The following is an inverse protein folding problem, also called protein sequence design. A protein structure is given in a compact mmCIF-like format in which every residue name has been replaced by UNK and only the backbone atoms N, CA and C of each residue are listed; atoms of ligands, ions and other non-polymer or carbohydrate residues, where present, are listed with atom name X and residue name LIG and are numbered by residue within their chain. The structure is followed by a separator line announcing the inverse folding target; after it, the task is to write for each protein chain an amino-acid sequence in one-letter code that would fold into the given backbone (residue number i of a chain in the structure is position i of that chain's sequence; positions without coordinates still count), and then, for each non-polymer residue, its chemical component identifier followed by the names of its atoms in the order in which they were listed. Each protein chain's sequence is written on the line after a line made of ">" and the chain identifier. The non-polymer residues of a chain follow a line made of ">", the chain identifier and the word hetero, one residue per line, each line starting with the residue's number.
data_IF_923135149016
#
_entry.id   IF_923135149016
#
_cell.length_a   1.000
_cell.length_b   1.000
_cell.length_c   1.000
_cell.angle_alpha   90.00
_cell.angle_beta   90.00
_cell.angle_gamma   90.00
#
_symmetry.space_group_name_H-M   'P 1'
#
loop_
_entity.id
_entity.type
_entity.pdbx_description
1 polymer ?
#
# COMPACT_ATOMS: atom_id res chain seq x y z
N UNK A 1 18.88 -4.37 -24.13
CA UNK A 1 18.28 -5.52 -24.05
C UNK A 1 17.01 -5.48 -24.07
N UNK A 2 16.59 -5.75 -25.03
CA UNK A 2 14.92 -5.73 -25.41
C UNK A 2 13.87 -5.77 -24.69
N UNK A 3 12.75 -5.28 -24.10
CA UNK A 3 11.46 -5.77 -23.27
C UNK A 3 10.52 -5.56 -24.03
N UNK A 4 8.94 -5.90 -23.35
CA UNK A 4 7.94 -6.27 -24.32
C UNK A 4 7.56 -5.13 -24.03
N UNK A 5 6.90 -4.48 -25.26
CA UNK A 5 6.80 -2.74 -25.23
C UNK A 5 5.75 -2.40 -24.20
N UNK A 6 4.37 -3.47 -23.79
CA UNK A 6 3.59 -2.74 -23.24
C UNK A 6 4.61 -2.78 -21.40
N UNK A 7 5.44 -3.56 -20.87
CA UNK A 7 6.46 -2.97 -20.43
C UNK A 7 6.52 -1.96 -19.87
N UNK A 8 7.44 -1.69 -20.94
CA UNK A 8 7.99 -0.40 -21.01
C UNK A 8 7.24 0.97 -21.10
N UNK A 9 6.35 0.52 -21.79
CA UNK A 9 4.56 2.14 -21.70
C UNK A 9 3.94 1.78 -20.29
N UNK A 10 4.14 0.75 -19.94
CA UNK A 10 3.72 0.69 -18.56
C UNK A 10 4.34 1.20 -17.83
N UNK A 11 5.75 1.43 -17.37
CA UNK A 11 6.85 1.52 -16.55
C UNK A 11 6.59 3.07 -16.51
N UNK A 12 6.81 3.62 -18.05
CA UNK A 12 6.63 5.28 -18.48
C UNK A 12 5.18 5.98 -18.33
N UNK A 13 4.72 5.22 -16.99
CA UNK A 13 3.35 6.17 -16.59
C UNK A 13 2.07 5.38 -17.69
N UNK A 14 2.66 5.43 -19.06
CA UNK A 14 0.95 5.40 -20.11
C UNK A 14 -0.10 5.12 -19.44
N UNK A 15 0.13 3.45 -19.07
CA UNK A 15 -1.60 2.46 -19.00
C UNK A 15 -1.07 1.24 -18.32
N UNK A 16 -2.32 0.89 -18.09
CA UNK A 16 -2.09 -0.39 -17.20
C UNK A 16 -1.29 -1.28 -18.66
N UNK A 17 -0.70 -2.87 -18.22
CA UNK A 17 0.10 -3.82 -19.55
C UNK A 17 -1.51 -3.71 -20.60
N UNK A 18 -2.44 -4.37 -19.75
CA UNK A 18 -3.37 -5.23 -20.44
C UNK A 18 -4.17 -3.74 -21.56
N UNK A 19 -4.39 -2.61 -20.51
CA UNK A 19 -4.83 -1.15 -21.89
C UNK A 19 -3.85 -1.02 -22.95
N UNK A 20 -2.07 -1.07 -22.24
CA UNK A 20 -1.59 -0.72 -23.48
C UNK A 20 -1.56 -1.90 -24.84
N UNK A 21 -1.69 -3.11 -24.16
CA UNK A 21 -2.11 -4.45 -25.04
C UNK A 21 -3.24 -4.07 -25.97
N UNK A 22 -4.14 -3.65 -25.28
CA UNK A 22 -5.55 -3.05 -26.19
C UNK A 22 -5.19 -2.10 -27.31
N UNK A 23 -4.46 -0.98 -26.84
CA UNK A 23 -3.95 0.23 -27.68
C UNK A 23 -2.76 -0.08 -28.38
N UNK A 24 -2.26 -1.11 -28.32
CA UNK A 24 -1.34 -2.00 -29.62
C UNK A 24 -2.33 -2.61 -30.61
N UNK A 25 -3.19 -2.96 -30.40
CA UNK A 25 -3.86 -4.05 -31.45
C UNK A 25 -5.33 -3.20 -31.93
N UNK A 26 -5.51 -1.61 -31.34
CA UNK A 26 -5.93 -0.68 -31.60
C UNK A 26 -5.66 0.25 -32.90
N UNK A 27 -4.12 -0.26 -32.93
CA UNK A 27 -3.00 0.25 -33.85
C UNK A 27 -2.54 1.68 -33.63
N UNK A 28 -2.42 2.11 -32.22
CA UNK A 28 -2.66 3.36 -31.63
C UNK A 28 -0.94 3.93 -31.20
N UNK A 29 -0.32 2.82 -31.00
CA UNK A 29 1.22 2.24 -30.84
C UNK A 29 2.12 2.45 -31.71
N UNK A 30 3.16 3.20 -32.41
CA UNK A 30 4.23 2.72 -33.03
C UNK A 30 5.67 2.56 -32.39
N UNK A 31 6.39 2.24 -33.10
CA UNK A 31 7.79 2.17 -32.78
C UNK A 31 8.83 2.29 -34.36
N UNK A 32 8.91 3.29 -34.15
CA UNK A 32 10.36 3.52 -35.25
C UNK A 32 9.72 3.95 -36.49
N UNK A 33 8.18 4.67 -36.27
CA UNK A 33 7.38 4.93 -37.44
C UNK A 33 6.06 4.20 -37.99
N UNK A 34 6.96 2.39 -37.07
CA UNK A 34 5.98 1.51 -37.78
C UNK A 34 4.37 1.01 -36.69
N UNK A 35 3.76 0.81 -37.07
CA UNK A 35 2.46 0.48 -36.09
C UNK A 35 2.70 -0.98 -35.42
N UNK A 36 2.95 -1.10 -34.20
CA UNK A 36 3.50 -1.92 -33.31
C UNK A 36 2.33 -3.37 -33.55
N UNK A 37 2.79 -4.56 -32.77
CA UNK A 37 2.30 -5.78 -32.67
C UNK A 37 1.88 -6.42 -31.14
N UNK A 38 1.22 -7.05 -30.94
CA UNK A 38 1.09 -7.79 -29.70
C UNK A 38 2.21 -8.95 -29.77
N UNK A 39 3.00 -8.36 -28.63
CA UNK A 39 4.45 -9.06 -28.45
C UNK A 39 5.76 -8.75 -28.60
N UNK A 40 5.63 -7.24 -29.24
CA UNK A 40 6.55 -6.56 -29.65
C UNK A 40 7.83 -5.91 -28.21
N UNK A 41 9.08 -6.18 -28.78
CA UNK A 41 10.08 -5.87 -27.71
C UNK A 41 10.59 -4.53 -28.07
N UNK A 42 10.98 -3.70 -27.27
CA UNK A 42 11.73 -2.46 -27.77
C UNK A 42 12.76 -2.72 -27.09
N UNK A 43 13.76 -1.57 -27.67
CA UNK A 43 15.26 -1.35 -26.49
C UNK A 43 15.24 0.03 -26.81
N UNK A 44 16.10 0.70 -26.03
CA UNK A 44 16.20 2.36 -25.19
C UNK A 44 16.34 3.18 -26.50
N UNK A 45 17.37 2.39 -27.22
CA UNK A 45 17.03 3.33 -28.81
C UNK A 45 15.68 3.96 -29.74
N UNK A 46 14.68 3.12 -29.00
CA UNK A 46 13.56 2.76 -29.99
C UNK A 46 12.87 3.98 -29.78
N UNK A 47 12.28 4.60 -31.19
CA UNK A 47 11.21 5.35 -30.72
C UNK A 47 9.76 5.23 -30.83
N UNK A 48 9.51 5.54 -29.94
CA UNK A 48 7.87 4.73 -29.41
C UNK A 48 7.22 6.03 -29.68
N UNK A 49 5.87 6.17 -30.07
CA UNK A 49 5.06 7.05 -30.40
C UNK A 49 3.56 6.31 -29.82
N UNK A 50 2.63 7.15 -29.03
CA UNK A 50 1.29 6.61 -28.40
C UNK A 50 0.30 7.82 -29.11
N UNK A 51 -0.98 7.14 -29.99
CA UNK A 51 -1.24 8.90 -30.56
C UNK A 51 -0.95 9.51 -30.72
N UNK A 52 0.08 9.61 -31.57
CA UNK A 52 0.89 11.20 -31.88
C UNK A 52 1.93 11.53 -30.93
N UNK A 53 1.97 11.48 -29.74
CA UNK A 53 2.77 11.83 -29.09
C UNK A 53 4.51 10.95 -28.70
N UNK A 54 5.12 10.99 -28.89
CA UNK A 54 6.51 10.45 -28.43
C UNK A 54 6.76 10.03 -27.38
N UNK A 55 7.01 9.16 -26.70
CA UNK A 55 6.96 8.54 -25.13
C UNK A 55 8.62 8.49 -24.72
N UNK A 56 9.01 9.10 -24.14
CA UNK A 56 10.34 9.35 -24.10
C UNK A 56 10.70 8.15 -22.75
N UNK A 57 11.43 6.92 -23.42
CA UNK A 57 11.59 5.86 -22.26
C UNK A 57 13.25 6.18 -21.49
N UNK A 58 12.88 5.84 -20.33
CA UNK A 58 14.35 5.94 -19.22
C UNK A 58 15.22 4.47 -19.11
N UNK A 59 16.32 4.26 -18.77
CA UNK A 59 16.33 3.16 -18.41
C UNK A 59 16.06 2.70 -16.87
N UNK A 60 15.48 1.24 -17.06
CA UNK A 60 15.19 0.95 -15.52
C UNK A 60 16.07 1.04 -14.34
N UNK A 61 17.59 0.74 -14.95
CA UNK A 61 18.58 1.11 -14.00
C UNK A 61 19.09 2.42 -13.95
N UNK A 62 18.25 3.15 -14.35
CA UNK A 62 18.47 4.66 -14.20
C UNK A 62 17.44 5.57 -13.16
N UNK A 63 16.29 4.46 -13.24
CA UNK A 63 15.29 5.15 -13.29
C UNK A 63 14.73 4.54 -11.12
N UNK A 64 15.39 5.67 -10.25
CA UNK A 64 15.27 5.53 -9.25
C UNK A 64 14.15 4.90 -8.69
N UNK A 65 14.29 3.87 -7.76
CA UNK A 65 13.14 2.94 -6.97
C UNK A 65 12.45 3.56 -6.10
N UNK A 66 11.00 3.92 -6.00
CA UNK A 66 10.54 4.65 -5.16
C UNK A 66 9.49 4.08 -4.00
N UNK A 67 9.06 3.51 -2.98
CA UNK A 67 8.03 3.33 -2.63
C UNK A 67 7.35 4.21 -1.49
N UNK A 68 6.13 4.73 -1.49
CA UNK A 68 5.22 4.87 -0.03
C UNK A 68 4.66 3.77 1.14
N UNK A 69 4.35 4.22 1.71
CA UNK A 69 3.22 3.46 3.10
C UNK A 69 2.17 4.27 2.78
N UNK A 70 1.05 3.28 2.85
CA UNK A 70 -0.41 4.08 3.11
C UNK A 70 -1.09 3.52 4.31
N UNK A 71 -2.08 4.57 4.71
CA UNK A 71 -3.01 3.89 5.51
C UNK A 71 -3.95 3.67 5.25
N UNK A 72 -4.27 2.66 4.39
CA UNK A 72 -5.59 2.17 3.79
C UNK A 72 -6.62 2.44 4.74
N UNK A 73 -7.48 3.77 4.55
CA UNK A 73 -9.08 3.50 5.57
C UNK A 73 -9.59 2.21 4.69
N UNK A 74 -11.71 2.45 5.61
CA UNK A 74 -12.18 1.16 4.99
C UNK A 74 -13.40 2.33 3.67
N UNK A 75 -13.84 1.34 3.28
CA UNK A 75 -14.58 1.88 2.07
C UNK A 75 -14.34 2.61 0.73
N UNK A 76 -12.50 2.37 0.74
CA UNK A 76 -11.39 2.53 -0.22
C UNK A 76 -11.30 1.11 -0.92
N UNK A 77 -11.37 1.47 -2.56
CA UNK A 77 -10.90 -0.28 -2.55
C UNK A 77 -9.42 -0.13 -4.22
N UNK A 78 -9.06 -0.92 -3.91
CA UNK A 78 -7.59 -1.19 -4.32
C UNK A 78 -7.79 -2.06 -5.77
N UNK A 79 -8.16 -1.03 -6.97
CA UNK A 79 -8.39 -0.93 -8.12
C UNK A 79 -8.26 0.27 -9.00
N UNK A 80 -7.70 0.63 -10.12
CA UNK A 80 -7.17 1.54 -10.73
C UNK A 80 -8.45 2.26 -11.47
N UNK A 81 -9.53 1.57 -11.65
CA UNK A 81 -10.55 2.10 -12.57
C UNK A 81 -11.39 0.84 -12.03
N UNK A 82 -12.94 1.27 -11.36
CA UNK A 82 -13.99 0.80 -11.53
C UNK A 82 -15.09 1.06 -11.49
N UNK A 83 -15.95 0.07 -12.51
CA UNK A 83 -17.46 0.88 -13.06
C UNK A 83 -18.46 0.91 -12.25
N UNK A 84 -18.74 0.66 -10.68
CA UNK A 84 -19.44 1.42 -10.20
C UNK A 84 -18.95 2.73 -9.31
N UNK A 85 -17.99 3.56 -9.24
CA UNK A 85 -17.24 4.38 -9.38
C UNK A 85 -16.94 4.53 -8.09
N UNK A 86 -16.50 3.55 -7.08
CA UNK A 86 -16.27 3.75 -5.68
C UNK A 86 -14.61 4.42 -5.47
N UNK A 87 -14.38 5.41 -4.60
CA UNK A 87 -13.59 6.02 -4.18
C UNK A 87 -12.09 4.76 -3.83
N UNK A 88 -11.24 5.07 -5.00
CA UNK A 88 -9.83 4.36 -4.79
C UNK A 88 -8.59 5.07 -4.07
N UNK A 89 -7.48 3.85 -3.73
CA UNK A 89 -6.90 3.93 -2.77
C UNK A 89 -5.32 4.79 -3.85
N UNK A 90 -6.06 4.88 -5.37
CA UNK A 90 -5.16 5.48 -6.20
C UNK A 90 -5.38 7.23 -6.17
N UNK A 91 -6.22 7.73 -5.69
CA UNK A 91 -6.82 9.30 -5.72
C UNK A 91 -5.85 9.99 -5.33
N UNK A 92 -5.60 9.78 -3.84
CA UNK A 92 -5.02 10.50 -2.53
C UNK A 92 -3.26 10.37 -2.41
N UNK A 93 -2.82 9.58 -3.53
CA UNK A 93 -1.17 9.69 -3.70
C UNK A 93 -0.96 10.54 -4.56
N UNK A 94 0.16 10.76 -3.97
CA UNK A 94 1.27 11.85 -4.88
C UNK A 94 1.73 11.67 -5.82
N UNK A 95 1.49 12.64 -6.52
CA UNK A 95 1.83 11.93 -8.31
C UNK A 95 3.50 11.70 -8.42
N UNK A 96 3.93 10.97 -9.63
CA UNK A 96 5.05 10.74 -9.72
C UNK A 96 5.46 11.04 -11.37
N UNK A 97 6.46 12.04 -11.64
CA UNK A 97 6.80 12.10 -12.75
C UNK A 97 7.33 10.91 -13.49
N UNK A 98 6.77 10.91 -15.36
CA UNK A 98 7.39 9.74 -16.11
C UNK A 98 7.22 8.22 -15.46
N UNK A 99 6.45 8.34 -14.77
CA UNK A 99 5.90 6.71 -13.84
C UNK A 99 4.20 6.93 -13.08
N UNK A 100 4.42 5.36 -12.29
CA UNK A 100 2.72 5.49 -11.96
C UNK A 100 3.47 4.47 -10.47
N UNK A 101 2.44 4.66 -9.71
CA UNK A 101 1.86 3.52 -8.26
C UNK A 101 1.82 2.55 -8.77
N UNK A 102 2.51 1.47 -8.40
CA UNK A 102 2.02 -0.13 -8.36
C UNK A 102 1.81 -0.52 -6.81
N UNK A 103 0.37 -0.94 -7.02
CA UNK A 103 -0.07 -1.75 -5.23
C UNK A 103 1.11 -2.87 -5.03
N UNK A 104 1.12 -3.15 -3.86
CA UNK A 104 1.65 -3.93 -3.33
C UNK A 104 0.82 -5.07 -2.46
N UNK A 105 -0.23 -5.59 -3.41
CA UNK A 105 -1.22 -6.80 -3.19
C UNK A 105 -1.97 -5.79 -3.23
N UNK A 106 -3.01 -6.39 -2.22
CA UNK A 106 -4.85 -5.56 -2.13
C UNK A 106 -5.10 -5.85 -0.68
N UNK A 107 -6.18 -5.20 -0.51
CA UNK A 107 -6.73 -4.82 1.14
C UNK A 107 -8.63 -4.73 0.35
N UNK A 108 -9.46 -5.56 0.95
CA UNK A 108 -10.87 -5.26 0.84
C UNK A 108 -11.50 -4.05 1.14
N UNK A 109 -12.65 -3.62 0.55
CA UNK A 109 -12.91 -2.40 0.89
C UNK A 109 -13.81 -2.60 2.30
N UNK A 110 -13.37 -3.14 3.27
CA UNK A 110 -13.69 -3.21 4.48
C UNK A 110 -12.70 -3.82 5.00
N UNK A 111 -11.53 -3.70 4.95
CA UNK A 111 -10.41 -3.84 5.36
C UNK A 111 -9.28 -2.61 5.51
N UNK A 112 -8.64 -2.36 6.60
CA UNK A 112 -8.14 -1.17 6.58
C UNK A 112 -6.25 -1.48 7.25
N UNK A 113 -5.90 -0.48 7.04
CA UNK A 113 -3.99 -0.48 7.35
C UNK A 113 -3.27 -0.11 6.52
N UNK A 114 -1.95 -0.97 6.66
CA UNK A 114 -1.30 -1.09 5.69
C UNK A 114 -1.18 -1.33 4.59
N UNK A 115 -1.33 -0.74 3.40
CA UNK A 115 -0.88 -0.81 2.00
C UNK A 115 0.63 -0.15 1.57
N UNK A 116 1.44 -0.73 0.92
CA UNK A 116 2.95 -0.52 0.21
C UNK A 116 2.31 0.24 -1.61
N UNK A 117 2.95 0.97 -2.03
CA UNK A 117 3.45 1.25 -3.41
C UNK A 117 4.33 1.25 -4.06
N UNK A 118 4.68 1.16 -4.74
CA UNK A 118 6.00 1.56 -6.02
C UNK A 118 6.01 1.60 -6.95
N UNK A 119 6.97 2.65 -7.54
CA UNK A 119 7.03 2.66 -9.20
C UNK A 119 7.41 1.20 -9.76
N UNK A 120 8.18 0.23 -8.84
CA UNK A 120 8.24 -0.43 -9.63
C UNK A 120 8.25 -1.83 -9.88
N UNK A 121 7.16 -2.09 -10.95
CA UNK A 121 5.93 -3.14 -10.81
C UNK A 121 6.80 -4.49 -10.55
N UNK A 122 8.15 -4.88 -10.87
CA UNK A 122 8.77 -5.80 -10.44
C UNK A 122 9.28 -5.96 -9.25
N UNK A 123 9.59 -5.29 -8.18
CA UNK A 123 9.47 -4.98 -6.64
C UNK A 123 8.18 -5.56 -6.27
N UNK A 124 6.93 -4.53 -7.05
CA UNK A 124 5.57 -5.06 -6.63
C UNK A 124 5.44 -6.86 -6.75
N UNK A 125 5.75 -7.41 -8.23
CA UNK A 125 5.28 -8.66 -8.15
C UNK A 125 6.33 -9.55 -7.33
N UNK A 126 7.52 -8.96 -7.32
CA UNK A 126 8.07 -10.33 -5.86
C UNK A 126 7.82 -10.27 -4.47
N UNK A 127 7.37 -8.81 -4.62
CA UNK A 127 6.77 -8.64 -2.90
C UNK A 127 5.45 -9.50 -2.80
N UNK A 128 4.51 -9.78 -4.16
CA UNK A 128 3.43 -10.28 -4.19
C UNK A 128 3.39 -11.62 -4.10
N UNK A 129 4.67 -12.18 -4.65
CA UNK A 129 4.51 -13.71 -4.90
C UNK A 129 4.76 -14.62 -3.91
N UNK A 130 4.08 -15.96 -3.60
CA UNK A 130 4.11 -16.71 -2.57
C UNK A 130 5.15 -17.55 -1.74
N UNK A 131 5.88 -17.82 -3.28
CA UNK A 131 7.65 -18.11 -2.47
C UNK A 131 8.56 -17.01 -1.76
N UNK A 132 8.14 -16.04 -1.92
CA UNK A 132 9.11 -15.35 -1.29
C UNK A 132 8.28 -15.14 0.77
N UNK A 133 7.48 -15.30 0.57
CA UNK A 133 7.52 -16.25 2.27
C UNK A 133 6.87 -14.95 3.01
N UNK A 134 6.51 -13.25 2.35
CA UNK A 134 6.35 -12.46 3.13
C UNK A 134 5.69 -12.30 4.03
N UNK A 135 5.06 -12.22 5.52
CA UNK A 135 4.77 -12.23 6.30
C UNK A 135 3.48 -10.99 6.01
N UNK A 136 2.48 -11.08 6.77
CA UNK A 136 1.39 -9.99 6.57
C UNK A 136 0.39 -10.40 7.89
N UNK A 137 1.16 -9.00 9.13
CA UNK A 137 0.22 -9.46 9.79
C UNK A 137 -0.95 -8.00 10.21
N UNK A 138 -1.80 -8.90 10.89
CA UNK A 138 -3.58 -8.18 10.95
C UNK A 138 -3.36 -7.85 12.71
N UNK A 139 -4.57 -7.13 12.54
CA UNK A 139 -5.02 -6.77 14.08
C UNK A 139 -6.61 -7.27 13.19
N UNK A 140 -7.06 -7.89 13.80
CA UNK A 140 -8.42 -8.72 13.73
C UNK A 140 -9.43 -8.61 14.90
N UNK A 141 -10.49 -7.76 15.43
CA UNK A 141 -11.39 -7.77 16.11
C UNK A 141 -12.42 -8.95 16.02
N UNK A 142 -12.73 -9.85 16.88
CA UNK A 142 -13.42 -11.33 16.51
C UNK A 142 -14.44 -11.26 17.49
N UNK A 143 -15.60 -11.99 17.36
CA UNK A 143 -16.39 -12.17 17.82
C UNK A 143 -16.58 -13.30 18.76
N UNK A 144 -16.63 -13.48 20.43
CA UNK A 144 -16.53 -14.59 20.77
C UNK A 144 -14.86 -14.63 21.22
N UNK A 145 -14.84 -15.45 21.79
CA UNK A 145 -13.36 -15.99 22.87
C UNK A 145 -12.78 -17.03 21.70
N UNK A 146 -11.71 -17.49 20.83
CA UNK A 146 -11.41 -18.73 20.89
C UNK A 146 -10.62 -19.42 21.77
N UNK A 147 -11.50 -20.52 22.06
CA UNK A 147 -10.77 -21.98 22.61
C UNK A 147 -9.47 -22.51 22.77
N UNK A 148 -8.66 -23.39 23.20
CA UNK A 148 -7.59 -23.70 23.01
C UNK A 148 -7.85 -24.94 21.54
N UNK A 149 -9.08 -25.43 21.29
CA UNK A 149 -8.72 -26.44 20.15
C UNK A 149 -8.92 -25.59 18.84
N UNK A 150 -9.85 -24.36 18.87
CA UNK A 150 -9.65 -23.96 17.81
C UNK A 150 -8.52 -22.98 17.15
N UNK A 151 -8.03 -22.54 18.23
CA UNK A 151 -6.64 -22.11 18.31
C UNK A 151 -5.49 -22.90 17.52
N UNK A 152 -5.85 -24.00 17.97
CA UNK A 152 -4.87 -25.28 17.14
C UNK A 152 -4.89 -25.52 16.10
N UNK A 153 -6.60 -25.72 15.82
CA UNK A 153 -7.26 -25.45 14.25
C UNK A 153 -6.21 -24.62 13.66
N UNK A 154 -6.49 -23.14 14.03
CA UNK A 154 -6.22 -21.99 13.09
C UNK A 154 -4.92 -22.17 13.25
N UNK A 155 -3.65 -22.68 13.65
CA UNK A 155 -2.26 -22.86 13.77
C UNK A 155 -1.26 -23.83 13.53
N UNK A 156 -1.56 -24.98 13.98
CA UNK A 156 -0.79 -26.05 13.44
C UNK A 156 -2.05 -27.05 12.28
N UNK A 157 -2.86 -27.54 12.22
CA UNK A 157 -3.84 -28.22 11.62
C UNK A 157 -4.03 -27.57 10.75
N UNK A 158 -4.58 -26.46 10.54
CA UNK A 158 -5.13 -25.92 9.64
C UNK A 158 -6.33 -26.38 9.33
N UNK A 159 -7.24 -26.05 8.24
CA UNK A 159 -9.05 -26.46 7.40
C UNK A 159 -8.92 -25.49 6.73
N UNK A 160 -9.37 -26.56 5.75
CA UNK A 160 -9.88 -26.28 4.04
C UNK A 160 -10.42 -25.41 3.72
N UNK A 161 -10.21 -24.13 3.11
CA UNK A 161 -10.07 -23.09 2.86
C UNK A 161 -10.54 -23.20 1.19
N UNK A 162 -11.23 -23.39 0.04
CA UNK A 162 -11.73 -23.68 -1.14
C UNK A 162 -10.96 -24.49 -1.80
N UNK A 163 -10.96 -25.56 -1.51
CA UNK A 163 -10.11 -26.77 -1.69
C UNK A 163 -8.28 -26.84 -1.43
N UNK A 164 -8.01 -26.15 -0.05
CA UNK A 164 -6.74 -25.81 0.22
C UNK A 164 -6.42 -25.47 1.13
N UNK A 165 -5.70 -26.49 2.09
CA UNK A 165 -5.14 -26.28 3.37
C UNK A 165 -4.82 -24.65 3.89
N UNK A 166 -5.57 -24.28 5.24
CA UNK A 166 -5.08 -22.89 5.13
C UNK A 166 -4.46 -22.87 6.57
N UNK A 167 -4.12 -22.15 7.11
CA UNK A 167 -3.34 -21.81 8.45
C UNK A 167 -2.87 -20.15 9.10
N UNK A 168 -3.22 -19.89 10.44
CA UNK A 168 -2.00 -18.67 10.55
C UNK A 168 -0.85 -19.24 10.99
N UNK A 169 0.18 -18.17 10.89
CA UNK A 169 1.90 -18.67 11.59
C UNK A 169 1.60 -18.50 12.81
N UNK A 170 0.59 -17.59 13.21
CA UNK A 170 0.47 -17.26 14.30
C UNK A 170 -1.16 -16.13 14.35
N UNK A 171 -1.45 -16.76 16.12
CA UNK A 171 -2.96 -16.71 16.80
C UNK A 171 -2.48 -15.75 18.01
N UNK A 172 -2.27 -14.84 18.10
CA UNK A 172 -2.00 -13.98 19.48
C UNK A 172 -3.19 -13.35 19.92
N UNK A 173 -3.78 -13.19 21.47
CA UNK A 173 -4.72 -12.74 21.71
C UNK A 173 -3.82 -11.09 22.04
N UNK A 174 -4.83 -9.96 21.52
CA UNK A 174 -4.20 -8.37 21.89
C UNK A 174 -4.75 -7.66 23.00
N UNK A 175 -4.22 -7.48 24.47
CA UNK A 175 -4.39 -6.66 24.85
C UNK A 175 -4.95 -5.03 24.47
N UNK A 176 -6.28 -4.78 24.13
CA UNK A 176 -6.47 -4.01 23.37
C UNK A 176 -8.31 -3.60 24.08
N UNK A 177 -8.65 -3.96 25.42
CA UNK A 177 -9.52 -3.79 25.88
C UNK A 177 -10.46 -5.04 25.13
N UNK A 178 -11.46 -5.76 26.08
CA UNK A 178 -12.22 -6.56 25.58
C UNK A 178 -14.11 -5.22 25.77
N UNK A 179 -14.07 -5.46 24.56
CA UNK A 179 -15.31 -4.78 24.28
C UNK A 179 -17.02 -5.45 23.97
N UNK A 180 -18.06 -5.72 25.08
CA UNK A 180 -18.22 -6.78 24.81
C UNK A 180 -17.97 -8.13 24.62
N UNK A 181 -18.58 -8.94 23.57
CA UNK A 181 -18.37 -10.33 23.14
C UNK A 181 -17.40 -9.69 22.02
N UNK A 182 -16.51 -9.29 21.87
CA UNK A 182 -15.37 -9.00 21.03
C UNK A 182 -13.88 -8.96 21.85
N UNK A 183 -12.86 -9.82 21.06
CA UNK A 183 -11.47 -9.80 21.44
C UNK A 183 -10.79 -9.78 20.47
N UNK A 184 -9.91 -8.85 20.74
CA UNK A 184 -8.56 -8.36 19.10
C UNK A 184 -7.59 -9.49 20.23
N UNK A 185 -7.51 -10.09 18.61
CA UNK A 185 -6.25 -11.19 17.95
C UNK A 185 -5.16 -10.80 16.84
N UNK A 186 -4.21 -10.75 17.38
CA UNK A 186 -2.94 -10.27 16.14
C UNK A 186 -2.72 -11.92 15.63
N UNK A 187 -2.86 -11.67 14.43
CA UNK A 187 -2.63 -12.54 13.32
C UNK A 187 -1.62 -12.71 12.37
N UNK A 188 -0.54 -14.03 11.41
CA UNK A 188 0.12 -13.31 10.57
C UNK A 188 -0.53 -14.79 9.27
N UNK A 189 -0.40 -14.31 8.19
CA UNK A 189 -0.13 -15.42 6.90
C UNK A 189 0.82 -15.16 6.27
N UNK A 190 1.70 -16.09 5.63
CA UNK A 190 2.48 -15.71 4.77
C UNK A 190 2.00 -15.32 3.54
N UNK A 191 0.96 -15.91 2.59
CA UNK A 191 0.29 -15.99 1.51
C UNK A 191 -0.89 -14.60 1.62
N UNK A 192 -1.68 -14.89 1.00
CA UNK A 192 -2.57 -13.32 0.78
C UNK A 192 -3.61 -14.09 -0.08
N UNK A 193 -4.77 -15.20 0.36
CA UNK A 193 -5.88 -15.49 -0.66
C UNK A 193 -7.22 -14.48 -0.39
N UNK A 194 -8.30 -15.25 -1.24
CA UNK A 194 -9.33 -14.21 -0.98
C UNK A 194 -9.63 -14.29 0.16
N UNK A 195 -10.02 -13.30 1.11
CA UNK A 195 -10.38 -13.12 2.54
C UNK A 195 -9.99 -13.92 3.32
N UNK A 196 -9.03 -14.50 2.89
CA UNK A 196 -8.47 -15.44 3.93
C UNK A 196 -8.35 -15.40 5.89
N UNK A 197 -8.11 -14.54 5.81
CA UNK A 197 -8.20 -13.87 7.47
C UNK A 197 -9.82 -14.35 7.89
N UNK A 198 -10.67 -13.67 7.19
CA UNK A 198 -11.72 -13.89 7.38
C UNK A 198 -12.12 -15.12 7.42
N UNK A 199 -12.11 -15.66 6.64
CA UNK A 199 -12.66 -17.15 6.16
C UNK A 199 -11.97 -18.63 7.22
N UNK A 200 -10.74 -17.92 8.15
CA UNK A 200 -10.36 -18.78 8.64
C UNK A 200 -10.93 -18.63 10.13
N UNK A 201 -11.08 -17.48 10.63
CA UNK A 201 -12.14 -17.19 12.07
C UNK A 201 -13.58 -18.08 11.50
N UNK A 202 -14.27 -17.53 10.17
CA UNK A 202 -15.65 -18.00 9.53
C UNK A 202 -15.64 -19.61 9.54
N UNK A 203 -14.59 -20.25 9.57
CA UNK A 203 -14.56 -21.74 9.95
C UNK A 203 -14.47 -22.05 10.73
N UNK A 204 -13.97 -21.59 11.94
CA UNK A 204 -14.15 -21.53 12.92
C UNK A 204 -15.53 -21.10 13.79
N UNK A 205 -16.68 -21.12 13.20
CA UNK A 205 -17.57 -20.11 13.70
C UNK A 205 -17.83 -18.72 14.07
N UNK A 206 -16.87 -17.87 14.32
CA UNK A 206 -15.95 -16.49 14.31
C UNK A 206 -16.35 -15.86 13.87
N UNK A 207 -17.27 -14.69 13.59
CA UNK A 207 -16.88 -13.68 12.71
C UNK A 207 -15.72 -12.28 12.94
N UNK A 208 -15.31 -11.91 12.03
CA UNK A 208 -13.98 -10.53 12.41
C UNK A 208 -14.99 -9.61 11.85
N UNK A 209 -15.47 -8.80 12.65
CA UNK A 209 -15.85 -7.46 12.68
C UNK A 209 -15.01 -6.39 12.59
N UNK A 210 -13.70 -6.44 12.77
CA UNK A 210 -12.62 -5.36 11.93
C UNK A 210 -11.61 -5.58 11.83
N UNK A 211 -11.00 -5.50 10.40
CA UNK A 211 -9.62 -6.20 10.13
C UNK A 211 -8.84 -4.91 9.64
N UNK A 212 -7.43 -5.33 10.15
CA UNK A 212 -6.39 -4.09 9.89
C UNK A 212 -5.18 -4.53 9.45
N UNK A 213 -4.63 -4.86 8.51
CA UNK A 213 -3.12 -4.94 8.19
C UNK A 213 -2.17 -3.91 8.83
N UNK A 214 -1.30 -4.65 10.12
CA UNK A 214 -0.62 -3.85 10.99
C UNK A 214 0.94 -4.18 10.56
N UNK A 215 1.42 -4.77 9.60
CA UNK A 215 3.00 -5.56 9.26
C UNK A 215 2.66 -5.72 7.45
N UNK A 216 3.66 -5.55 6.87
CA UNK A 216 3.95 -6.67 5.65
C UNK A 216 6.12 -6.72 5.35
N UNK A 217 6.19 -7.90 5.65
CA UNK A 217 7.10 -8.32 5.90
C UNK A 217 7.94 -7.47 6.80
N UNK A 218 9.43 -6.58 6.69
CA UNK A 218 9.94 -5.47 7.83
C UNK A 218 9.05 -4.89 7.77
N UNK A 219 8.03 -4.10 6.81
CA UNK A 219 7.40 -3.22 7.37
C UNK A 219 6.25 -3.01 8.33
N UNK A 220 6.24 -2.16 8.95
CA UNK A 220 5.15 -1.61 10.14
C UNK A 220 4.39 -0.50 9.99
N UNK A 221 3.30 -0.58 10.07
CA UNK A 221 2.19 0.54 10.08
C UNK A 221 2.76 1.33 11.04
N UNK A 222 3.36 2.94 11.29
CA UNK A 222 3.74 3.65 12.69
C UNK A 222 2.74 4.44 12.01
N UNK A 223 2.52 5.17 13.90
CA UNK A 223 1.27 5.76 14.70
C UNK A 223 1.97 7.90 14.18
N UNK A 224 2.66 7.76 12.90
CA UNK A 224 2.63 8.98 11.78
C UNK A 224 2.48 9.07 11.06
N UNK A 225 2.10 7.40 10.51
CA UNK A 225 0.88 7.41 9.20
C UNK A 225 -0.31 7.62 9.50
N UNK A 226 -0.88 8.39 9.88
CA UNK A 226 -2.51 9.38 9.37
C UNK A 226 -3.50 8.14 8.52
N UNK A 227 -4.46 8.01 8.75
CA UNK A 227 -5.52 6.99 8.09
C UNK A 227 -5.92 7.79 6.74
N UNK A 228 -5.82 7.45 5.65
CA UNK A 228 -5.80 8.10 4.33
C UNK A 228 -4.87 8.98 3.76
N UNK A 229 -3.65 9.10 4.42
CA UNK A 229 -2.65 9.62 4.12
C UNK A 229 -1.29 8.60 3.79
N UNK A 230 -0.81 9.05 2.59
CA UNK A 230 0.52 8.29 2.20
C UNK A 230 1.81 8.66 2.76
N UNK A 231 3.11 8.10 3.25
CA UNK A 231 4.02 8.66 3.48
C UNK A 231 5.24 8.25 2.82
N UNK A 232 6.47 8.77 2.30
CA UNK A 232 7.27 8.49 2.00
C UNK A 232 8.32 6.91 2.47
N UNK A 233 8.82 6.04 2.14
CA UNK A 233 9.40 5.29 2.51
C UNK A 233 11.19 5.72 2.51
N UNK A 234 11.01 5.40 3.79
CA UNK A 234 12.50 5.60 4.26
C UNK A 234 13.65 4.50 3.30
N UNK A 235 14.78 5.36 2.64
CA UNK A 235 16.00 4.14 1.94
C UNK A 235 16.13 3.14 2.72
N UNK A 236 16.51 3.10 4.12
CA UNK A 236 16.50 1.76 4.67
C UNK A 236 15.53 0.78 4.88
N UNK A 237 14.18 1.24 4.56
CA UNK A 237 13.14 0.44 4.71
C UNK A 237 12.63 -0.26 3.45
N UNK A 238 13.60 0.58 1.88
CA UNK A 238 13.12 0.14 0.75
C UNK A 238 14.25 -0.70 0.71
N UNK A 239 15.21 -0.52 0.70
CA UNK A 239 16.45 -1.53 0.82
C UNK A 239 16.25 -2.88 1.42
N UNK A 240 15.73 -2.71 2.47
CA UNK A 240 15.06 -4.18 3.13
C UNK A 240 14.21 -4.83 2.77
N UNK A 241 12.96 -3.67 1.80
CA UNK A 241 12.26 -4.89 0.95
C UNK A 241 12.88 -5.38 0.01
N UNK A 242 13.52 -4.73 -0.67
CA UNK A 242 14.57 -5.00 -2.22
C UNK A 242 15.06 -6.48 -1.96
N UNK A 243 16.17 -6.27 -1.20
CA UNK A 243 16.33 -7.48 -0.35
C UNK A 243 15.71 -8.84 -0.01
N UNK A 244 14.78 -8.66 0.74
CA UNK A 244 13.66 -9.78 0.89
C UNK A 244 12.71 -10.18 -0.46
N UNK A 245 12.86 -9.11 -1.38
CA UNK A 245 11.87 -9.34 -2.69
C UNK A 245 13.49 -10.58 -3.70
N UNK A 246 14.33 -10.46 -3.15
CA UNK A 246 15.37 -11.80 -3.75
C UNK A 246 15.77 -10.81 -5.16
N UNK A 247 15.59 -9.27 -5.51
CA UNK A 247 16.31 -8.47 -6.54
C UNK A 247 17.37 -7.79 -5.79
N UNK A 248 18.88 -8.48 -6.56
CA UNK A 248 20.08 -8.21 -6.02
C UNK A 248 20.17 -6.51 -5.97
N UNK A 249 20.91 -5.63 -5.33
CA UNK A 249 20.96 -4.79 -5.19
C UNK A 249 22.35 -4.29 -5.91
N UNK A 250 22.10 -4.00 -6.97
CA UNK A 250 22.52 -3.10 -8.25
C UNK A 250 23.31 -1.82 -7.94
N UNK A 251 22.72 -1.47 -6.57
CA UNK A 251 22.75 -0.08 -5.85
C UNK A 251 24.02 -0.40 -4.85
N UNK A 252 24.40 -1.91 -4.48
CA UNK A 252 25.98 -2.24 -3.34
C UNK A 252 26.75 -1.85 -3.06
N UNK A 253 27.64 -1.19 -4.77
CA UNK A 253 28.92 -1.28 -4.98
C UNK A 253 29.32 0.30 -5.48
N UNK A 254 28.77 1.33 -4.52
CA UNK A 254 29.92 2.64 -4.88
C UNK A 254 29.94 3.17 -3.38
N UNK A 255 30.26 2.51 -2.02
CA UNK A 255 30.80 2.91 -0.87
C UNK A 255 31.99 2.35 -0.77
N UNK A 256 32.65 1.31 -1.32
CA UNK A 256 33.46 0.41 -1.09
C UNK A 256 34.72 1.37 -1.93
N UNK A 257 34.44 1.76 -3.03
CA UNK A 257 36.10 2.41 -4.00
C UNK A 257 36.46 3.66 -3.15
N UNK A 258 35.56 4.35 -2.30
CA UNK A 258 36.01 5.43 -1.50
C UNK A 258 36.81 4.64 -0.25
N UNK A 259 36.66 3.80 0.28
CA UNK A 259 37.17 3.42 1.95
C UNK A 259 38.76 2.53 1.34
N UNK A 260 38.99 2.18 -0.14
CA UNK A 260 39.91 1.56 -0.41
C UNK A 260 41.37 2.91 -0.56
N UNK A 261 41.02 4.08 -0.80
CA UNK A 261 41.75 4.87 -1.32
C UNK A 261 42.59 5.81 0.11
N UNK A 262 41.99 5.76 1.05
CA UNK A 262 42.65 5.94 2.13
C UNK A 262 43.69 5.33 2.78
N UNK A 263 43.94 4.00 2.95
CA UNK A 263 44.73 3.27 3.01
C UNK A 263 45.89 2.75 2.60
N UNK A 264 46.10 3.50 1.10
CA UNK A 264 47.20 3.68 0.63
C UNK A 264 47.87 4.74 0.85
N UNK A 265 47.19 5.86 0.83
CA UNK A 265 48.31 7.31 0.85
C UNK A 265 48.43 7.13 2.14
N UNK A 266 48.17 6.44 3.61
CA UNK A 266 48.82 6.39 5.04
C UNK A 266 50.14 5.85 4.76
N UNK A 267 50.44 4.87 4.24
CA UNK A 267 51.70 4.33 3.78
C UNK A 267 53.21 5.02 3.39
N UNK A 268 52.67 5.81 2.41
CA UNK A 268 53.62 6.46 1.56
C UNK A 268 54.50 7.18 2.30
N UNK A 269 53.72 8.40 3.77
CA UNK A 269 54.14 9.51 3.87
C UNK A 269 55.54 9.70 5.12
N UNK A 270 55.63 7.86 5.14
CA UNK A 270 56.56 7.37 6.13
C UNK A 270 58.31 7.00 5.72
N UNK A 271 58.44 7.45 4.53
CA UNK A 271 59.85 7.09 3.80
C UNK A 271 60.76 8.14 3.21
N UNK A 272 60.24 9.38 2.99
CA UNK A 272 61.39 10.31 2.93
C UNK A 272 61.22 11.41 3.77
N UNK A 273 62.17 11.24 4.86
CA UNK A 273 63.14 12.11 5.62
C UNK A 273 64.19 11.79 6.33
N UNK A 274 65.09 12.45 5.53
CA UNK A 274 66.50 12.29 5.31
C UNK A 274 67.68 13.26 5.22
N UNK A 275 68.33 13.69 5.69
CA UNK A 275 69.66 14.42 5.60
C UNK A 275 69.52 15.80 5.20
N UNK A 276 69.79 16.32 6.15
CA UNK A 276 70.89 17.87 5.83
C UNK A 276 69.97 19.11 5.86
N UNK A 277 70.57 20.17 7.16
CA UNK A 277 72.20 20.26 7.51
C UNK A 277 71.68 21.12 8.27
N UNK A 278 73.01 20.85 9.44
CA UNK A 278 73.83 22.52 10.10
C UNK A 278 73.09 23.76 10.66
N UNK A 279 73.39 23.71 11.63
CA UNK A 279 73.96 25.18 12.16
C UNK A 279 73.79 25.79 13.31
N UNK A 280 74.30 25.72 14.75
CA UNK A 280 74.27 27.21 15.73
C UNK A 280 73.16 26.78 16.58
N UNK A 281 72.89 27.14 18.16
CA UNK A 281 74.04 27.78 19.27
C UNK A 281 73.56 28.09 20.01
N UNK A 282 73.37 27.30 21.08
CA UNK A 282 73.62 27.89 22.73
C UNK A 282 72.17 28.54 23.43
N UNK A 283 72.37 28.26 24.93
CA UNK A 283 72.33 29.24 26.16
C UNK A 283 70.48 29.06 26.04
N UNK A 284 70.65 28.19 27.49
CA UNK A 284 70.40 28.15 28.83
C UNK A 284 68.66 28.53 29.35
N UNK A 285 67.98 28.23 30.84
CA UNK A 285 68.09 28.62 31.83
C UNK A 285 66.59 29.40 32.34
N UNK A 286 66.32 28.97 33.62
CA UNK A 286 64.94 29.41 34.03
C UNK A 286 64.27 29.41 34.00
N UNK A 287 62.76 29.11 34.72
CA UNK A 287 62.25 28.60 36.14
C UNK A 287 62.19 30.25 37.22
N UNK A 288 60.61 29.87 37.59
CA UNK A 288 59.94 30.37 38.55
C UNK A 288 58.46 30.97 38.10
N UNK A 289 57.28 30.51 38.30
CA UNK A 289 57.21 30.35 40.19
C UNK A 289 56.47 31.20 40.47
N UNK A 290 54.92 31.17 40.69
CA UNK A 290 53.95 31.89 41.43
C UNK A 290 52.71 30.80 40.97
N UNK A 291 51.59 30.62 41.95
CA UNK A 291 50.94 30.89 43.53
C UNK A 291 50.06 32.29 43.24
N UNK A 292 48.97 32.11 43.42
CA UNK A 292 48.13 31.40 44.09
C UNK A 292 46.46 31.95 44.39
N UNK A 293 45.83 31.66 45.23
CA UNK A 293 44.63 31.76 45.83
C UNK A 293 43.52 32.06 45.05
N UNK A 294 42.37 31.34 44.91
CA UNK A 294 41.14 31.35 46.29
C UNK A 294 40.62 32.72 47.20
N UNK A 295 39.53 32.65 47.00
CA UNK A 295 38.37 31.98 47.22
C UNK A 295 37.03 32.80 46.55
N UNK A 296 35.83 32.82 46.90
CA UNK A 296 34.99 32.30 47.97
C UNK A 296 33.49 32.29 47.23
N UNK A 297 32.44 31.41 48.57
CA UNK A 297 30.98 32.07 48.16
C UNK A 297 30.38 32.33 50.05
N UNK A 298 29.91 33.27 50.31
CA UNK A 298 28.16 32.47 50.36
C UNK A 298 26.79 33.54 49.55
N UNK A 299 25.54 32.99 49.37
CA UNK A 299 25.06 32.08 50.36
C UNK A 299 24.15 33.33 51.40
N UNK A 300 22.52 33.36 51.23
CA UNK A 300 21.87 33.95 52.30
C UNK A 300 20.68 33.51 51.50
N UNK A 301 19.47 33.15 52.34
CA UNK A 301 17.71 32.72 52.42
C UNK A 301 17.56 33.71 53.02
N UNK A 302 16.01 33.88 53.04
CA UNK A 302 14.90 33.55 53.68
C UNK A 302 13.47 34.11 53.36
N UNK A 303 12.06 34.32 53.59
CA UNK A 303 11.19 33.94 53.24
C UNK A 303 10.44 35.91 54.32
N UNK A 304 9.41 35.70 53.83
CA UNK A 304 7.47 35.29 53.71
C UNK A 304 6.70 36.37 53.38
N UNK A 305 5.71 36.06 53.26
CA UNK A 305 4.48 36.11 53.47
C UNK A 305 3.93 38.20 53.63
N UNK A 306 2.65 39.07 52.76
CA UNK A 306 1.96 39.82 52.99
C UNK A 306 1.16 40.63 52.46
N UNK A 307 0.01 39.91 52.24
CA UNK A 307 -0.97 40.88 52.16
C UNK A 307 -1.53 41.29 50.67
N UNK A 308 -3.11 40.97 50.31
CA UNK A 308 -4.12 41.60 50.15
C UNK A 308 -4.30 42.92 49.12
N UNK A 309 -4.79 42.90 47.78
CA UNK A 309 -6.13 43.52 47.17
C UNK A 309 -6.60 42.77 46.01
N UNK A 310 -7.73 43.60 45.25
CA UNK A 310 -8.73 42.79 44.15
C UNK A 310 -8.27 43.36 43.31
N UNK A 311 -8.70 43.06 41.83
CA UNK A 311 -10.48 42.99 42.03
C UNK A 311 -10.79 42.00 40.33
N UNK A 312 -12.01 41.24 40.75
CA UNK A 312 -13.00 41.04 39.68
C UNK A 312 -14.09 42.59 38.84
N UNK A 313 -14.41 42.10 38.28
CA UNK A 313 -15.70 42.08 38.22
C UNK A 313 -15.99 41.30 37.21
N UNK A 314 -17.37 40.67 36.79
CA UNK A 314 -18.41 39.17 36.14
C UNK A 314 -19.69 40.42 35.15
N UNK A 315 -19.61 39.95 34.32
CA UNK A 315 -21.44 40.26 33.96
C UNK A 315 -21.53 39.14 32.45
N UNK A 316 -22.89 38.43 32.48
CA UNK A 316 -24.05 38.47 33.46
C UNK A 316 -25.26 37.56 32.94
N UNK A 317 -25.55 36.66 33.42
CA UNK A 317 -26.79 36.02 32.77
C UNK A 317 -28.03 36.48 33.86
N UNK A 318 -29.20 36.99 33.39
CA UNK A 318 -30.47 36.79 34.35
C UNK A 318 -31.39 36.80 33.20
N UNK A 319 -32.43 36.31 33.63
CA UNK A 319 -33.79 35.98 33.03
C UNK A 319 -34.54 36.59 32.89
N UNK A 320 -36.24 36.42 31.64
CA UNK A 320 -37.56 36.54 31.94
C UNK A 320 -38.06 38.39 31.90
N UNK A 321 -38.90 38.80 31.59
CA UNK A 321 -40.27 37.65 31.40
C UNK A 321 -41.56 38.52 30.30
N UNK A 322 -42.88 38.03 29.49
CA UNK A 322 -43.77 38.23 29.18
C UNK A 322 -43.73 39.42 28.13
N UNK A 323 -45.01 39.44 27.25
CA UNK A 323 -45.67 38.35 26.75
C UNK A 323 -47.11 38.98 26.37
N UNK A 324 -47.61 38.07 25.94
CA UNK A 324 -48.63 38.16 24.64
C UNK A 324 -49.17 37.44 23.12
N UNK A 325 -50.20 37.46 23.70
CA UNK A 325 -50.76 36.34 22.25
C UNK A 325 -51.88 36.91 21.19
N UNK A 326 -51.79 36.44 19.41
CA UNK A 326 -52.99 36.40 19.19
C UNK A 326 -52.88 35.10 18.04
N UNK A 327 -54.10 34.61 17.79
CA UNK A 327 -54.30 33.88 16.95
C UNK A 327 -55.23 33.57 15.33
N UNK A 328 -54.77 32.89 14.14
CA UNK A 328 -55.64 32.36 13.81
C UNK A 328 -54.65 31.46 12.79
N UNK A 329 -54.66 30.32 12.14
CA UNK A 329 -55.98 29.79 11.93
C UNK A 329 -56.46 29.27 10.63
N UNK A 330 -55.99 27.95 9.75
CA UNK A 330 -56.97 27.86 8.38
C UNK A 330 -55.61 27.65 7.05
N UNK A 331 -55.62 26.90 6.45
CA UNK A 331 -56.95 25.75 6.20
C UNK A 331 -56.33 24.56 5.41
N UNK A 332 -56.62 23.45 5.50
CA UNK A 332 -56.71 22.06 4.97
C UNK A 332 -57.49 22.16 3.26
N UNK A 333 -56.41 21.70 2.39
CA UNK A 333 -57.10 20.62 1.15
C UNK A 333 -55.99 20.60 0.43
N UNK A 334 -56.10 19.38 -0.45
CA UNK A 334 -56.79 18.26 -0.59
C UNK A 334 -56.09 17.11 -1.75
N UNK A 335 -57.25 15.74 -1.25
CA UNK A 335 -56.09 15.13 -2.04
C UNK A 335 -56.43 14.50 -3.75
N UNK A 336 -55.87 14.34 -4.94
CA UNK A 336 -56.51 13.73 -5.92
C UNK A 336 -55.73 12.95 -6.45
N UNK A 337 -55.84 11.35 -6.40
CA UNK A 337 -55.06 10.18 -7.21
C UNK A 337 -56.03 10.20 -8.20
N UNK A 338 -55.36 10.04 -9.65
CA UNK A 338 -56.27 9.88 -11.15
C UNK A 338 -55.33 8.90 -11.83
N UNK A 339 -55.75 7.65 -12.66
CA UNK A 339 -55.10 7.12 -13.19
C UNK A 339 -56.74 6.73 -14.79
N UNK A 340 -55.96 7.01 -15.94
CA UNK A 340 -56.52 6.81 -17.11
C UNK A 340 -55.74 7.05 -18.29
N UNK A 341 -55.34 6.20 -19.42
CA UNK A 341 -55.85 5.12 -20.54
C UNK A 341 -56.52 6.11 -21.47
N UNK A 342 -55.75 5.67 -23.01
CA UNK A 342 -56.91 4.99 -23.94
C UNK A 342 -56.42 6.18 -24.70
N UNK A 343 -56.37 5.75 -26.18
CA UNK A 343 -55.17 6.25 -27.78
C UNK A 343 -54.15 5.34 -28.06
N UNK A 344 -54.25 4.22 -28.61
CA UNK A 344 -54.87 4.25 -29.75
C UNK A 344 -54.49 4.65 -31.30
N UNK A 345 -53.69 4.18 -32.22
CA UNK A 345 -53.20 3.90 -33.26
C UNK A 345 -52.29 3.00 -34.13
N UNK A 346 -53.00 2.36 -34.73
CA UNK A 346 -52.97 1.01 -35.66
C UNK A 346 -51.39 1.06 -36.88
N UNK A 347 -50.84 0.12 -37.23
CA UNK A 347 -50.54 -0.28 -38.09
C UNK A 347 -49.98 -1.92 -38.32
N UNK A 348 -50.66 -2.61 -39.13
CA UNK A 348 -49.83 -4.25 -39.23
C UNK A 348 -49.29 -4.18 -40.53
N UNK A 349 -48.05 -4.97 -40.56
CA UNK A 349 -47.94 -6.11 -41.87
C UNK A 349 -47.29 -7.67 -41.30
N UNK A 350 -47.78 -8.35 -41.94
CA UNK A 350 -47.71 -9.85 -41.11
C UNK A 350 -46.75 -10.63 -41.89
N UNK A 351 -45.89 -11.65 -40.85
CA UNK A 351 -44.57 -12.23 -41.17
C UNK A 351 -44.48 -13.56 -40.95
N UNK A 352 -45.32 -14.63 -41.18
CA UNK A 352 -45.48 -15.92 -40.05
C UNK A 352 -44.46 -17.31 -41.29
N UNK A 353 -43.82 -18.07 -40.44
CA UNK A 353 -44.01 -19.16 -40.42
C UNK A 353 -42.62 -20.10 -39.86
N UNK A 354 -43.45 -20.56 -38.80
CA UNK A 354 -42.70 -22.38 -38.69
C UNK A 354 -41.49 -22.86 -38.09
N UNK A 355 -41.65 -23.24 -37.12
CA UNK A 355 -40.27 -24.00 -36.61
C UNK A 355 -40.39 -25.53 -37.19
N UNK A 356 -39.06 -26.27 -37.14
CA UNK A 356 -39.24 -27.25 -37.79
C UNK A 356 -38.56 -28.83 -36.24
N UNK A 357 -38.35 -29.70 -36.00
CA UNK A 357 -38.13 -30.32 -34.79
C UNK A 357 -36.77 -31.37 -35.44
N UNK A 358 -36.63 -31.62 -34.02
CA UNK A 358 -34.85 -32.47 -34.38
C UNK A 358 -35.36 -33.69 -34.20
N UNK A 359 -34.72 -34.81 -34.98
CA UNK A 359 -35.34 -36.28 -35.04
C UNK A 359 -34.31 -37.16 -34.92
N UNK A 360 -34.36 -37.84 -34.06
CA UNK A 360 -33.24 -38.90 -33.80
C UNK A 360 -33.38 -39.84 -34.93
N UNK A 361 -32.31 -40.69 -35.20
CA UNK A 361 -31.63 -41.86 -36.00
C UNK A 361 -31.58 -43.02 -34.89
N UNK A 362 -31.49 -44.18 -35.13
CA UNK A 362 -31.73 -45.36 -35.07
C UNK A 362 -30.49 -46.03 -35.14
N UNK A 363 -29.87 -47.36 -34.12
CA UNK A 363 -28.77 -48.05 -34.18
C UNK A 363 -29.32 -48.82 -35.49
N UNK A 364 -28.15 -49.47 -36.19
CA UNK A 364 -28.51 -50.81 -37.51
C UNK A 364 -28.47 -52.24 -36.14
N UNK A 365 -28.74 -52.91 -36.89
CA UNK A 365 -28.27 -54.58 -36.16
C UNK A 365 -27.16 -55.05 -37.38
N UNK A 366 -26.03 -56.15 -36.80
CA UNK A 366 -25.73 -57.22 -37.09
C UNK A 366 -25.64 -57.77 -38.13
N UNK A 367 -24.84 -58.31 -38.86
CA UNK A 367 -24.48 -59.69 -38.92
C UNK A 367 -23.74 -60.91 -38.64
N UNK A 368 -23.84 -61.97 -38.44
CA UNK A 368 -23.53 -63.01 -37.68
C UNK A 368 -22.63 -64.23 -38.33
N UNK A 369 -21.39 -64.26 -37.64
CA UNK A 369 -20.52 -65.23 -38.27
C UNK A 369 -18.75 -64.77 -37.38
N UNK A 370 -18.34 -65.79 -37.84
CA UNK A 370 -18.48 -67.81 -37.27
C UNK A 370 -16.98 -68.47 -36.19
N UNK A 371 -17.48 -69.15 -35.68
CA UNK A 371 -16.33 -70.13 -35.36
C UNK A 371 -14.81 -69.86 -34.49
N UNK A 372 -15.01 -70.02 -33.59
CA UNK A 372 -13.54 -70.09 -32.67
C UNK A 372 -13.57 -70.51 -31.28
#
# INVERSE_FOLDING_TARGET
>A
MSEKLQKVLAHAGRGSRRQIETWITEGRVQVNGRSAKLGDRVDLTDRIVLDGEAVYIRSQQTSQIKAIIYHKPEGEIVSRNDPAGRPTVFEKLPSIADSRWVSVGRLDINTSGLLLFTNSGELANKLMHPSTGLEREYLARVRGQLNAKETEQLTRTGIDIDGKLAKFESVIAADMGEEGSNHWYRVVIKEGRYREVRKLFEAVNHLVSRLKRIRYGSIKLTRDVKLGHAVKMAPQQLEKLISAAGIESEFGDRSSVGKMRSSRNARTASRNAGSNSSGGQDKDQRTRNSRDSRDRKPTAQEEREGARRGSKPERNEMQSERGGARTERGTRSGAKNTRNRNGVSDKATAGASKKRPVKAKRKPKSPRRERG
#
